data_IF_692636888317
#
_entry.id   IF_692636888317
#
_cell.length_a   1.000
_cell.length_b   1.000
_cell.length_c   1.000
_cell.angle_alpha   90.00
_cell.angle_beta   90.00
_cell.angle_gamma   90.00
#
_symmetry.space_group_name_H-M   'P 1'
#
loop_
_entity.id
_entity.type
_entity.pdbx_description
1 polymer ?
#
# COMPACT_ATOMS: atom_id res chain seq x y z
N UNK A 1 -27.32 67.43 51.77
CA UNK A 1 -26.37 67.80 52.80
C UNK A 1 -24.87 67.45 51.64
N UNK A 2 -24.14 68.38 50.53
CA UNK A 2 -23.03 68.37 50.11
C UNK A 2 -22.44 66.90 49.81
N UNK A 3 -21.71 66.92 48.77
CA UNK A 3 -21.21 66.00 48.23
C UNK A 3 -19.65 65.95 48.86
N UNK A 4 -18.76 64.72 48.29
CA UNK A 4 -17.53 64.89 47.66
C UNK A 4 -17.10 63.46 47.08
N UNK A 5 -16.58 63.09 45.89
CA UNK A 5 -15.91 63.02 45.10
C UNK A 5 -14.56 61.98 45.57
N UNK A 6 -14.54 60.63 45.43
CA UNK A 6 -13.64 59.81 45.56
C UNK A 6 -12.77 59.67 43.71
N UNK A 7 -11.29 59.70 43.71
CA UNK A 7 -10.80 59.70 42.18
C UNK A 7 -10.05 58.14 42.32
N UNK A 8 -10.66 58.03 40.50
CA UNK A 8 -9.86 56.81 40.16
C UNK A 8 -8.49 57.22 39.21
N UNK A 9 -7.91 56.42 40.08
CA UNK A 9 -6.64 56.46 39.17
C UNK A 9 -6.71 55.27 38.23
N UNK A 10 -6.24 56.18 36.89
CA UNK A 10 -6.37 55.28 35.55
C UNK A 10 -4.85 54.69 35.85
N UNK A 11 -5.29 53.00 35.86
CA UNK A 11 -4.22 52.08 35.26
C UNK A 11 -4.42 51.78 33.73
N UNK A 12 -4.15 52.70 32.81
CA UNK A 12 -4.30 52.41 31.60
C UNK A 12 -2.59 52.67 31.01
N UNK A 13 -2.02 53.04 31.18
CA UNK A 13 -0.47 53.10 30.69
C UNK A 13 0.51 52.33 31.18
N UNK A 14 0.19 50.99 31.65
CA UNK A 14 1.50 50.07 32.03
C UNK A 14 1.22 49.06 31.21
N UNK A 15 0.39 48.62 30.71
CA UNK A 15 -0.16 47.72 30.01
C UNK A 15 -0.01 47.67 28.72
N UNK A 16 0.71 49.08 27.65
CA UNK A 16 0.94 48.63 26.28
C UNK A 16 1.97 48.33 26.01
N UNK A 17 3.30 48.98 26.90
CA UNK A 17 4.49 48.84 26.74
C UNK A 17 5.07 47.12 26.69
N UNK A 18 4.00 46.23 27.80
CA UNK A 18 4.33 44.73 27.68
C UNK A 18 3.89 44.04 26.58
N UNK A 19 2.89 44.72 25.66
CA UNK A 19 2.29 43.99 24.65
C UNK A 19 3.10 44.40 23.71
N UNK A 20 4.21 45.74 23.36
CA UNK A 20 4.71 45.89 22.53
C UNK A 20 5.99 44.85 22.54
N UNK A 21 6.38 44.52 23.88
CA UNK A 21 7.66 43.64 23.85
C UNK A 21 7.25 42.05 23.14
N UNK A 22 6.34 41.89 23.42
CA UNK A 22 5.85 40.27 23.08
C UNK A 22 5.14 39.83 21.63
N UNK A 23 5.28 40.99 21.11
CA UNK A 23 4.24 41.33 19.92
C UNK A 23 5.80 41.48 18.62
N UNK A 24 6.84 42.17 18.85
CA UNK A 24 8.54 42.30 18.18
C UNK A 24 9.10 40.51 18.54
N UNK A 25 8.57 39.95 19.60
CA UNK A 25 9.22 38.72 19.59
C UNK A 25 8.40 37.71 18.77
N UNK A 26 7.10 37.85 18.09
CA UNK A 26 6.53 37.68 17.33
C UNK A 26 6.86 37.63 16.09
N UNK A 27 7.61 38.52 15.41
CA UNK A 27 8.89 38.83 13.90
C UNK A 27 9.22 37.86 13.79
N UNK A 28 10.23 37.25 15.21
CA UNK A 28 11.15 36.43 14.62
C UNK A 28 10.65 34.81 14.86
N UNK A 29 9.51 34.57 14.27
CA UNK A 29 8.86 33.17 14.57
C UNK A 29 9.93 32.57 13.31
N UNK A 30 10.77 31.74 13.30
CA UNK A 30 11.41 31.45 12.60
C UNK A 30 10.89 31.08 11.11
N UNK A 31 10.97 31.16 9.87
CA UNK A 31 10.43 30.99 8.49
C UNK A 31 11.58 29.80 8.99
N UNK A 32 10.85 28.69 9.41
CA UNK A 32 10.94 26.77 9.04
C UNK A 32 11.33 26.97 7.60
N UNK A 33 12.48 27.03 6.63
CA UNK A 33 12.93 26.76 5.37
C UNK A 33 12.35 25.42 5.04
N UNK A 34 11.20 25.38 4.30
CA UNK A 34 10.95 23.89 4.39
C UNK A 34 11.84 23.29 2.96
N UNK A 35 12.84 22.55 3.20
CA UNK A 35 13.52 21.84 2.99
C UNK A 35 13.03 21.54 1.00
N UNK A 36 13.38 22.07 0.40
CA UNK A 36 13.57 22.14 -1.33
C UNK A 36 13.58 20.81 -1.51
N UNK A 37 12.18 20.95 -2.59
CA UNK A 37 12.36 19.36 -2.97
C UNK A 37 13.20 18.97 -4.60
N UNK A 38 13.83 17.87 -4.30
CA UNK A 38 14.61 18.01 -5.14
C UNK A 38 14.62 16.74 -5.99
N UNK A 39 13.96 16.14 -5.17
CA UNK A 39 13.58 14.20 -6.13
C UNK A 39 12.23 13.81 -5.49
N UNK A 40 11.78 12.79 -6.36
CA UNK A 40 10.79 12.25 -6.29
C UNK A 40 10.66 10.66 -5.45
N UNK A 41 9.91 10.10 -4.58
CA UNK A 41 9.86 9.06 -4.50
C UNK A 41 8.45 8.70 -5.03
N UNK A 42 8.18 7.29 -5.83
CA UNK A 42 6.99 7.08 -6.29
C UNK A 42 6.24 5.69 -5.81
N UNK A 43 5.73 5.61 -4.97
CA UNK A 43 5.01 4.07 -4.99
C UNK A 43 4.01 3.94 -5.63
N UNK A 44 4.14 2.49 -6.37
CA UNK A 44 2.78 1.82 -6.77
C UNK A 44 2.81 0.50 -5.59
N UNK A 45 1.11 0.44 -5.99
CA UNK A 45 0.58 -1.62 -5.22
C UNK A 45 -1.16 -1.40 -6.03
N UNK A 46 -1.00 -2.15 -4.04
CA UNK A 46 -2.67 -2.08 -3.58
C UNK A 46 -3.03 -1.68 -2.96
N UNK A 47 -3.66 -1.87 -1.83
CA UNK A 47 -4.26 -1.34 -0.69
C UNK A 47 -2.99 -1.51 0.29
N UNK A 48 -1.83 -2.10 0.67
CA UNK A 48 -0.97 -1.67 1.43
C UNK A 48 -0.08 -0.65 1.03
N UNK A 49 0.25 -0.54 -0.56
CA UNK A 49 0.72 0.96 -0.77
C UNK A 49 -0.16 2.05 -0.80
N UNK A 50 -1.20 1.97 -0.68
CA UNK A 50 -2.95 3.18 -0.22
C UNK A 50 -2.75 3.53 1.07
N UNK A 51 -1.65 2.28 1.89
CA UNK A 51 -2.09 2.50 3.24
C UNK A 51 -4.08 2.41 4.04
N UNK A 52 -4.61 1.27 3.05
CA UNK A 52 -5.95 0.87 3.62
C UNK A 52 -5.89 0.39 4.49
N UNK A 53 -6.95 -0.07 5.67
CA UNK A 53 -7.52 -0.52 6.50
C UNK A 53 -9.02 -0.72 6.68
N UNK A 54 -9.80 -1.59 6.60
CA UNK A 54 -11.47 -1.51 6.92
C UNK A 54 -12.06 -0.77 7.94
N UNK A 55 -11.20 -0.59 9.30
CA UNK A 55 -11.83 0.44 10.12
C UNK A 55 -11.44 1.85 9.72
N UNK A 56 -10.31 2.32 9.09
CA UNK A 56 -10.26 3.97 9.06
C UNK A 56 -11.31 4.14 7.84
N UNK A 57 -11.58 3.22 6.17
CA UNK A 57 -13.01 3.37 5.81
C UNK A 57 -14.47 3.67 6.70
N UNK A 58 -14.43 2.90 7.31
CA UNK A 58 -15.49 2.40 7.71
C UNK A 58 -15.53 4.23 9.02
N UNK A 59 -14.39 4.69 8.87
CA UNK A 59 -14.48 6.40 10.03
C UNK A 59 -14.36 7.46 9.75
N UNK A 60 -14.41 7.16 8.28
CA UNK A 60 -13.90 8.39 7.24
C UNK A 60 -15.25 8.23 5.54
N UNK A 61 -16.12 7.41 6.09
CA UNK A 61 -16.97 7.34 4.42
C UNK A 61 -18.13 8.64 4.85
N UNK A 62 -18.36 8.96 5.71
CA UNK A 62 -19.51 10.15 5.90
C UNK A 62 -18.33 11.34 5.36
N UNK A 63 -16.86 11.19 5.43
CA UNK A 63 -16.01 12.49 4.66
C UNK A 63 -15.40 11.80 3.53
N UNK A 64 -16.37 11.38 3.09
CA UNK A 64 -15.94 11.40 1.36
C UNK A 64 -14.98 10.37 1.01
N UNK A 65 -14.02 9.33 2.31
CA UNK A 65 -12.64 8.88 1.92
C UNK A 65 -11.68 9.51 1.77
N UNK A 66 -11.20 10.70 2.88
CA UNK A 66 -10.78 11.52 2.15
C UNK A 66 -9.00 10.74 2.00
N UNK A 67 -8.17 10.69 1.39
CA UNK A 67 -6.80 9.76 1.20
C UNK A 67 -5.83 10.25 1.93
N UNK A 68 -6.22 11.48 2.71
CA UNK A 68 -5.07 12.01 3.88
C UNK A 68 -5.81 11.24 5.24
N UNK A 69 -6.86 10.00 5.14
CA UNK A 69 -6.87 9.09 6.26
C UNK A 69 -6.20 8.30 6.35
N UNK A 70 -5.52 7.72 5.10
CA UNK A 70 -5.19 6.55 4.85
C UNK A 70 -3.40 7.01 4.76
N UNK A 71 -2.54 7.96 5.37
CA UNK A 71 -1.35 8.57 5.34
C UNK A 71 -0.58 7.99 6.05
N UNK A 72 -0.99 6.98 6.78
CA UNK A 72 -0.04 5.53 7.72
C UNK A 72 0.24 4.54 7.13
N UNK A 73 0.12 4.15 5.80
CA UNK A 73 0.48 3.05 4.79
C UNK A 73 1.86 3.11 4.79
N UNK A 74 2.49 1.84 4.65
CA UNK A 74 4.15 1.60 4.76
C UNK A 74 4.95 2.64 3.59
N UNK A 75 3.86 2.58 2.49
CA UNK A 75 4.95 3.82 1.81
C UNK A 75 5.43 5.45 2.29
N UNK A 76 4.23 5.25 3.07
CA UNK A 76 4.88 7.12 3.86
C UNK A 76 6.03 6.40 5.03
N UNK A 77 5.71 5.57 5.71
CA UNK A 77 6.84 5.17 6.82
C UNK A 77 8.28 4.94 6.33
N UNK A 78 8.48 4.32 5.48
CA UNK A 78 8.99 3.99 4.79
C UNK A 78 10.02 5.15 3.96
N UNK A 79 9.16 6.31 3.59
CA UNK A 79 9.64 7.59 2.78
C UNK A 79 10.15 8.74 4.07
N UNK A 80 9.55 8.23 5.15
CA UNK A 80 9.93 9.40 6.30
C UNK A 80 10.75 8.45 7.04
N UNK A 81 10.99 7.37 7.25
CA UNK A 81 11.81 6.43 8.14
C UNK A 81 13.51 6.06 7.19
N UNK A 82 13.80 6.43 5.99
CA UNK A 82 14.34 5.79 4.72
C UNK A 82 15.51 7.23 4.62
N UNK A 83 14.49 8.52 5.10
CA UNK A 83 15.20 9.91 5.38
C UNK A 83 15.04 10.50 3.73
N UNK A 84 14.48 9.88 2.96
CA UNK A 84 14.10 10.42 1.75
C UNK A 84 13.74 11.93 1.72
N UNK A 85 12.56 11.86 2.86
CA UNK A 85 12.05 13.31 3.20
C UNK A 85 13.14 14.29 3.75
N UNK A 86 13.82 13.77 4.89
CA UNK A 86 14.90 14.57 4.80
C UNK A 86 16.01 15.13 3.97
N UNK A 87 16.24 14.83 2.91
CA UNK A 87 17.01 14.86 2.02
C UNK A 87 16.07 15.31 0.45
N UNK A 88 14.83 16.19 1.18
CA UNK A 88 14.42 16.90 0.34
C UNK A 88 13.24 16.48 -1.00
N UNK A 89 13.06 14.78 -0.41
CA UNK A 89 12.18 14.10 -1.37
C UNK A 89 11.03 14.34 -1.13
N UNK A 90 9.66 13.91 -2.16
CA UNK A 90 8.49 13.78 -1.84
C UNK A 90 7.92 12.77 -2.34
N UNK A 91 7.01 12.28 -1.68
CA UNK A 91 6.36 11.08 -1.93
C UNK A 91 4.40 11.18 -2.96
N UNK A 92 5.08 10.49 -4.13
CA UNK A 92 3.88 10.42 -4.98
C UNK A 92 3.69 9.35 -5.02
N UNK A 93 1.85 9.01 -4.65
CA UNK A 93 1.56 7.60 -3.85
C UNK A 93 0.47 7.47 -5.24
N UNK A 94 0.77 6.16 -6.01
CA UNK A 94 -0.31 5.72 -6.99
C UNK A 94 -1.35 4.58 -6.54
N UNK A 95 -0.83 4.17 -5.02
CA UNK A 95 -1.83 2.54 -4.71
C UNK A 95 -2.89 2.86 -4.80
N UNK A 96 -3.70 1.53 -4.92
CA UNK A 96 -5.44 1.82 -5.36
C UNK A 96 -5.65 0.49 -4.40
N UNK A 97 -6.85 0.47 -3.54
CA UNK A 97 -7.53 -0.53 -2.82
C UNK A 97 -8.09 -1.50 -4.51
N UNK A 98 -7.17 -2.87 -3.73
CA UNK A 98 -8.05 -3.87 -4.45
C UNK A 98 -7.32 -4.42 -6.16
N UNK A 99 -6.32 -3.15 -6.21
CA UNK A 99 -5.60 -3.51 -7.11
C UNK A 99 -4.99 -4.88 -7.16
N UNK A 100 -5.21 -5.78 -9.14
CA UNK A 100 -4.78 -6.74 -9.20
C UNK A 100 -3.06 -6.69 -10.37
N UNK A 101 -2.14 -7.83 -10.18
CA UNK A 101 -1.88 -7.42 -11.30
C UNK A 101 -1.82 -7.31 -12.38
N UNK A 102 -3.08 -7.73 -12.79
CA UNK A 102 -3.58 -6.81 -14.26
C UNK A 102 -4.22 -5.83 -14.47
N UNK A 103 -5.04 -5.35 -13.18
CA UNK A 103 -5.24 -3.54 -13.25
C UNK A 103 -4.28 -2.82 -13.07
N UNK A 104 -3.25 -3.16 -12.28
CA UNK A 104 -1.89 -1.73 -11.91
C UNK A 104 -1.45 -1.78 -13.32
N UNK A 105 -1.38 -3.22 -14.28
CA UNK A 105 -0.87 -3.21 -15.93
C UNK A 105 -2.17 -2.07 -16.89
N UNK A 106 -2.83 -2.57 -16.66
CA UNK A 106 -4.11 -1.53 -16.99
C UNK A 106 -4.84 -2.18 -18.78
N UNK A 107 -5.93 -1.93 -19.10
CA UNK A 107 -6.41 -2.43 -20.72
C UNK A 107 -5.95 -1.42 -21.75
N UNK A 108 -5.58 -0.48 -21.26
CA UNK A 108 -5.13 0.95 -22.42
C UNK A 108 -3.74 0.09 -23.12
N UNK A 109 -3.25 0.93 -23.99
CA UNK A 109 -2.76 0.96 -25.07
C UNK A 109 -1.48 0.39 -24.83
N UNK A 110 -0.56 0.77 -23.24
CA UNK A 110 0.57 -0.15 -22.96
C UNK A 110 -0.02 -1.00 -22.44
N UNK A 111 -0.60 -1.66 -21.89
CA UNK A 111 -1.04 -3.09 -21.70
C UNK A 111 -0.99 -3.89 -22.76
N UNK A 112 -1.89 -3.33 -23.40
CA UNK A 112 -1.64 -4.68 -24.89
C UNK A 112 -1.12 -4.50 -25.59
N UNK A 113 0.08 -3.66 -25.37
CA UNK A 113 1.29 -3.80 -25.82
C UNK A 113 2.32 -5.07 -25.02
N UNK A 114 2.60 -4.73 -24.01
CA UNK A 114 3.18 -5.89 -22.87
C UNK A 114 2.13 -7.25 -22.79
N UNK A 115 1.13 -7.17 -23.52
CA UNK A 115 0.33 -8.84 -23.27
C UNK A 115 0.30 -9.23 -24.89
N UNK A 116 0.94 -8.32 -25.49
CA UNK A 116 1.52 -8.72 -26.93
C UNK A 116 3.18 -9.41 -26.84
N UNK A 117 4.04 -8.35 -26.47
CA UNK A 117 5.58 -8.69 -26.07
C UNK A 117 5.62 -9.50 -25.50
N UNK A 118 4.86 -9.63 -24.07
CA UNK A 118 5.29 -11.03 -22.76
C UNK A 118 4.71 -11.70 -22.49
N UNK A 119 3.25 -11.59 -22.96
CA UNK A 119 2.32 -12.75 -22.46
C UNK A 119 1.38 -12.34 -21.12
N UNK A 120 1.36 -10.93 -20.48
CA UNK A 120 0.65 -10.55 -19.61
C UNK A 120 -0.81 -10.39 -19.70
N UNK A 121 -1.69 -10.39 -18.56
CA UNK A 121 -2.70 -9.95 -18.66
C UNK A 121 -3.01 -8.66 -18.40
N UNK A 122 -4.22 -8.15 -18.44
CA UNK A 122 -5.10 -6.76 -18.26
C UNK A 122 -5.99 -6.72 -17.94
N UNK A 123 -6.78 -5.71 -16.71
CA UNK A 123 -7.83 -5.49 -16.74
C UNK A 123 -7.95 -4.17 -16.45
N UNK A 124 -9.66 -3.21 -16.93
CA UNK A 124 -9.59 -2.02 -16.66
C UNK A 124 -8.71 -1.57 -14.84
N UNK A 125 -8.41 -0.37 -15.02
CA UNK A 125 -7.59 0.36 -13.95
C UNK A 125 -8.47 -0.02 -12.87
N UNK A 126 -7.64 0.12 -11.55
CA UNK A 126 -8.21 0.61 -10.28
C UNK A 126 -9.72 0.43 -9.84
N UNK A 127 -10.00 -0.60 -9.73
CA UNK A 127 -11.53 -0.54 -9.49
C UNK A 127 -12.47 0.13 -7.84
N UNK A 128 -11.31 0.83 -6.94
CA UNK A 128 -10.94 1.84 -6.26
C UNK A 128 -12.02 3.01 -6.56
N UNK A 129 -10.99 3.55 -7.62
CA UNK A 129 -10.94 4.99 -8.16
C UNK A 129 -12.66 4.79 -9.18
N UNK A 130 -12.94 3.89 -9.91
CA UNK A 130 -13.71 3.76 -11.03
C UNK A 130 -15.03 3.88 -9.94
N UNK A 131 -15.27 3.34 -9.07
CA UNK A 131 -16.19 3.33 -8.29
C UNK A 131 -16.56 4.51 -7.28
N UNK A 132 -16.00 5.76 -8.00
CA UNK A 132 -15.43 7.47 -7.16
C UNK A 132 -15.04 7.56 -5.93
N UNK A 133 -14.26 6.49 -5.53
CA UNK A 133 -13.10 7.32 -4.26
C UNK A 133 -11.94 7.41 -4.75
N UNK A 134 -11.42 8.55 -3.93
CA UNK A 134 -10.49 9.04 -4.24
C UNK A 134 -9.24 8.57 -3.81
N UNK A 135 -8.49 9.26 -4.84
CA UNK A 135 -6.95 8.68 -4.80
C UNK A 135 -5.95 9.53 -3.86
N UNK A 136 -4.32 9.18 -3.28
CA UNK A 136 -3.45 9.69 -2.59
C UNK A 136 -3.27 10.65 -3.88
N UNK A 137 -2.98 10.60 -5.00
CA UNK A 137 -2.51 10.92 -6.48
C UNK A 137 -3.35 10.38 -7.41
N UNK A 138 -4.16 11.11 -7.70
CA UNK A 138 -5.07 11.18 -8.94
C UNK A 138 -4.29 11.21 -10.51
N UNK A 139 -5.01 9.87 -10.94
CA UNK A 139 -4.18 9.66 -12.57
C UNK A 139 -5.09 9.32 -13.58
N UNK A 140 -6.91 9.95 -13.34
CA UNK A 140 -7.65 9.38 -14.37
C UNK A 140 -8.09 8.19 -14.32
N UNK A 141 -10.00 8.17 -14.37
CA UNK A 141 -10.01 7.23 -13.94
C UNK A 141 -10.30 5.55 -14.70
N UNK A 142 -9.28 6.13 -16.67
CA UNK A 142 -8.95 5.12 -17.34
C UNK A 142 -7.18 5.07 -17.81
N UNK A 143 -6.85 5.22 -16.99
CA UNK A 143 -5.06 5.03 -16.78
C UNK A 143 -4.78 4.22 -15.90
N UNK A 144 -4.26 3.50 -16.08
CA UNK A 144 -3.31 2.32 -15.19
C UNK A 144 -2.47 3.26 -14.25
N UNK A 145 -2.06 2.43 -12.97
CA UNK A 145 -1.02 2.92 -12.01
C UNK A 145 0.41 2.57 -12.74
N UNK A 146 0.47 1.96 -13.95
CA UNK A 146 1.68 1.53 -15.08
C UNK A 146 1.77 2.61 -15.87
N UNK A 147 0.83 3.07 -16.26
CA UNK A 147 1.02 4.19 -17.25
C UNK A 147 0.97 5.48 -16.46
N UNK A 148 0.82 5.75 -15.70
CA UNK A 148 0.89 6.81 -14.57
C UNK A 148 2.48 6.99 -13.95
N UNK A 149 3.19 6.13 -13.95
CA UNK A 149 4.03 5.79 -13.25
C UNK A 149 5.44 6.02 -14.45
N UNK A 150 5.19 5.74 -15.40
CA UNK A 150 6.05 6.07 -16.94
C UNK A 150 5.75 7.40 -17.05
N UNK A 151 4.81 8.20 -16.76
CA UNK A 151 4.12 9.81 -17.00
C UNK A 151 5.19 9.94 -16.35
N UNK A 152 4.69 10.27 -14.85
CA UNK A 152 5.77 10.67 -13.49
C UNK A 152 6.85 10.38 -13.39
N UNK A 153 7.59 9.38 -13.88
CA UNK A 153 9.11 9.42 -14.14
C UNK A 153 9.66 10.00 -15.16
N UNK A 154 9.19 10.24 -16.21
CA UNK A 154 9.26 11.30 -17.43
C UNK A 154 9.01 12.57 -16.75
N UNK A 155 8.05 12.99 -16.19
CA UNK A 155 7.90 14.24 -15.78
C UNK A 155 8.86 15.04 -14.67
N UNK A 156 9.30 14.18 -13.42
CA UNK A 156 9.62 15.04 -12.77
C UNK A 156 10.99 14.77 -13.12
N UNK A 157 12.02 13.96 -14.08
CA UNK A 157 13.11 14.19 -14.60
C UNK A 157 13.48 15.91 -15.62
N UNK A 158 12.34 15.68 -16.33
CA UNK A 158 11.89 16.87 -16.63
C UNK A 158 11.93 18.20 -16.03
N UNK A 159 11.81 17.97 -14.57
CA UNK A 159 11.33 18.98 -14.22
C UNK A 159 12.65 19.34 -13.15
N UNK A 160 13.67 18.52 -13.12
CA UNK A 160 14.71 18.61 -12.02
C UNK A 160 14.80 18.18 -11.25
N UNK A 161 13.37 17.05 -10.93
CA UNK A 161 12.93 16.29 -9.76
C UNK A 161 13.20 14.51 -9.71
N UNK A 162 14.23 14.35 -10.27
CA UNK A 162 13.82 12.97 -10.78
C UNK A 162 13.15 12.27 -9.68
N UNK A 163 12.63 10.76 -10.08
CA UNK A 163 12.11 10.05 -9.30
C UNK A 163 13.23 9.12 -8.62
N UNK A 164 13.69 8.89 -7.92
CA UNK A 164 14.81 8.48 -7.17
C UNK A 164 14.72 6.82 -6.48
N UNK A 165 13.54 6.94 -6.05
CA UNK A 165 12.87 5.22 -5.38
C UNK A 165 11.75 5.32 -6.27
N UNK A 166 11.33 3.79 -6.85
CA UNK A 166 9.84 3.55 -7.03
C UNK A 166 9.68 2.12 -5.65
N UNK A 167 8.76 2.38 -5.25
CA UNK A 167 8.44 1.04 -4.26
C UNK A 167 7.04 0.30 -4.85
N UNK A 168 7.08 -0.86 -4.84
CA UNK A 168 6.08 -1.70 -5.26
C UNK A 168 5.38 -2.73 -4.74
N UNK A 169 4.17 -2.71 -4.13
CA UNK A 169 3.60 -3.93 -3.87
C UNK A 169 2.60 -4.89 -4.50
N UNK A 170 2.24 -6.10 -4.82
CA UNK A 170 0.70 -6.10 -5.63
C UNK A 170 1.09 -7.81 -5.75
N UNK A 171 -0.02 -8.33 -5.84
CA UNK A 171 -0.33 -10.13 -6.39
C UNK A 171 -0.97 -10.46 -5.20
N UNK A 172 -1.35 -10.01 -4.09
CA UNK A 172 -2.00 -10.07 -2.98
C UNK A 172 -4.02 -10.21 -3.66
N UNK A 173 -4.23 -9.16 -4.05
CA UNK A 173 -5.77 -9.61 -4.57
C UNK A 173 -5.65 -10.54 -5.90
N UNK A 174 -5.04 -10.79 -6.77
CA UNK A 174 -4.74 -12.15 -7.15
C UNK A 174 -5.31 -13.22 -6.64
N UNK A 175 -4.08 -13.82 -5.20
CA UNK A 175 -4.62 -14.21 -4.61
C UNK A 175 -6.37 -14.64 -4.37
N UNK A 176 -6.45 -13.75 -3.39
CA UNK A 176 -8.02 -13.53 -2.77
C UNK A 176 -9.02 -13.70 -3.49
N UNK A 177 -8.78 -13.06 -5.13
CA UNK A 177 -9.87 -13.46 -6.28
C UNK A 177 -9.41 -14.59 -6.60
N UNK A 178 -8.80 -15.57 -6.67
CA UNK A 178 -8.66 -17.07 -6.51
C UNK A 178 -9.66 -17.80 -5.77
N UNK A 179 -9.39 -17.15 -4.63
CA UNK A 179 -9.43 -18.17 -3.46
C UNK A 179 -11.06 -17.98 -3.57
N UNK A 180 -11.80 -16.51 -3.87
CA UNK A 180 -13.19 -16.41 -3.62
C UNK A 180 -13.52 -17.50 -4.78
N UNK A 181 -13.08 -17.38 -6.37
CA UNK A 181 -13.55 -18.54 -7.22
C UNK A 181 -13.73 -19.80 -6.69
N UNK A 182 -12.51 -20.09 -6.17
CA UNK A 182 -12.51 -22.10 -5.49
C UNK A 182 -13.69 -22.07 -4.43
N UNK A 183 -13.79 -21.25 -3.88
CA UNK A 183 -14.92 -20.84 -2.78
C UNK A 183 -16.31 -20.53 -3.39
N UNK A 184 -17.15 -19.88 -4.53
CA UNK A 184 -18.21 -20.16 -5.35
C UNK A 184 -18.29 -21.15 -5.94
N UNK A 185 -17.31 -21.78 -6.48
CA UNK A 185 -17.33 -22.90 -7.42
C UNK A 185 -17.14 -24.37 -6.33
N UNK A 186 -16.90 -24.50 -5.43
CA UNK A 186 -16.87 -25.57 -4.61
C UNK A 186 -19.09 -25.49 -3.69
N UNK A 187 -18.68 -24.15 -3.60
CA UNK A 187 -20.31 -23.99 -2.87
C UNK A 187 -21.41 -24.50 -3.80
N UNK A 188 -21.17 -24.17 -5.28
CA UNK A 188 -21.84 -24.09 -6.25
C UNK A 188 -22.15 -25.70 -6.45
N UNK A 189 -20.96 -26.50 -6.40
CA UNK A 189 -20.70 -28.29 -6.67
C UNK A 189 -21.70 -28.75 -5.72
N UNK A 190 -21.32 -28.26 -4.00
CA UNK A 190 -22.04 -28.81 -3.37
C UNK A 190 -23.89 -28.59 -3.26
N UNK A 191 -24.40 -27.55 -3.51
CA UNK A 191 -25.38 -26.93 -3.58
C UNK A 191 -26.24 -28.25 -5.30
N UNK A 192 -25.80 -27.93 -6.13
CA UNK A 192 -25.89 -28.80 -7.15
C UNK A 192 -26.03 -30.70 -7.31
N UNK A 193 -25.07 -31.00 -6.86
CA UNK A 193 -24.46 -32.28 -7.21
C UNK A 193 -24.20 -32.87 -5.63
N UNK A 194 -24.14 -32.01 -4.40
CA UNK A 194 -23.99 -32.41 -2.96
C UNK A 194 -22.38 -33.18 -2.79
N UNK A 195 -21.55 -32.93 -3.76
CA UNK A 195 -19.88 -33.37 -3.71
C UNK A 195 -19.36 -32.16 -4.44
N UNK A 196 -18.14 -32.12 -3.78
CA UNK A 196 -17.11 -31.23 -4.90
C UNK A 196 -16.58 -31.95 -5.21
N UNK A 197 -16.34 -31.94 -7.14
CA UNK A 197 -14.85 -32.56 -7.96
C UNK A 197 -13.87 -32.63 -7.14
N UNK A 198 -13.21 -31.49 -6.01
CA UNK A 198 -11.81 -31.44 -5.76
C UNK A 198 -12.14 -32.76 -3.90
N UNK A 199 -13.78 -33.13 -3.77
CA UNK A 199 -13.83 -34.41 -2.67
C UNK A 199 -13.36 -33.60 -1.47
N UNK A 200 -14.02 -34.56 -0.28
CA UNK A 200 -13.67 -33.85 0.89
C UNK A 200 -14.93 -33.30 1.33
N UNK A 201 -14.85 -32.82 2.54
CA UNK A 201 -15.48 -31.67 3.10
C UNK A 201 -15.69 -30.32 2.16
N UNK A 202 -16.55 -29.52 2.10
CA UNK A 202 -16.62 -27.92 1.65
C UNK A 202 -15.16 -27.06 1.80
N UNK A 203 -14.86 -26.98 3.26
CA UNK A 203 -13.77 -26.47 3.44
C UNK A 203 -12.37 -27.47 2.69
N UNK A 204 -12.82 -28.43 2.82
CA UNK A 204 -11.57 -29.60 2.74
C UNK A 204 -11.32 -29.26 0.63
N UNK A 205 -12.49 -28.94 -0.09
CA UNK A 205 -12.57 -28.74 -1.15
C UNK A 205 -12.22 -27.90 -1.79
N UNK A 206 -12.66 -26.28 -1.03
CA UNK A 206 -12.01 -25.30 -1.06
C UNK A 206 -10.32 -25.25 -1.26
N UNK A 207 -9.72 -26.28 0.01
CA UNK A 207 -8.20 -26.07 0.19
C UNK A 207 -7.51 -26.53 -1.10
N UNK A 208 -8.48 -27.81 -1.63
CA UNK A 208 -8.07 -28.80 -2.92
C UNK A 208 -8.36 -27.64 -4.28
N UNK A 209 -9.21 -27.03 -4.12
CA UNK A 209 -9.45 -26.12 -5.45
C UNK A 209 -7.99 -24.87 -5.59
N UNK A 210 -7.67 -24.33 -4.57
CA UNK A 210 -6.42 -23.25 -4.51
C UNK A 210 -5.17 -24.46 -4.96
N UNK A 211 -4.83 -25.21 -3.92
CA UNK A 211 -3.66 -26.54 -4.61
C UNK A 211 -3.85 -26.91 -5.64
N UNK A 212 -4.39 -26.90 -6.71
CA UNK A 212 -5.00 -27.33 -8.00
C UNK A 212 -4.65 -25.85 -9.06
N UNK A 213 -5.18 -25.05 -8.64
CA UNK A 213 -5.13 -23.80 -9.47
C UNK A 213 -3.69 -22.90 -8.97
N UNK A 214 -2.75 -23.26 -8.02
CA UNK A 214 -1.76 -22.78 -7.37
C UNK A 214 -0.50 -22.08 -8.42
N UNK A 215 -0.14 -22.83 -9.59
CA UNK A 215 0.88 -22.84 -10.39
C UNK A 215 0.14 -22.41 -11.35
N UNK A 216 -0.50 -21.96 -11.78
CA UNK A 216 -1.22 -21.23 -12.72
C UNK A 216 -1.49 -20.15 -12.11
N UNK A 217 -1.94 -19.62 -11.21
CA UNK A 217 -2.04 -18.31 -10.55
C UNK A 217 -0.50 -17.74 -10.13
N UNK A 218 0.58 -18.38 -9.59
CA UNK A 218 1.78 -17.90 -9.68
C UNK A 218 2.62 -17.32 -11.11
N UNK A 219 2.18 -18.38 -11.58
CA UNK A 219 2.60 -18.48 -13.10
C UNK A 219 2.26 -16.58 -13.86
N UNK A 220 0.73 -16.35 -13.71
CA UNK A 220 0.13 -15.27 -13.39
C UNK A 220 0.72 -14.57 -13.10
N UNK A 221 0.98 -14.14 -11.97
CA UNK A 221 1.39 -12.90 -11.23
C UNK A 221 2.88 -12.76 -11.40
N UNK A 222 3.38 -13.88 -11.70
CA UNK A 222 5.11 -13.58 -11.64
C UNK A 222 5.18 -13.13 -13.33
N UNK A 223 4.68 -13.38 -14.48
CA UNK A 223 4.46 -13.26 -15.88
C UNK A 223 3.75 -11.37 -15.75
N UNK A 224 3.25 -10.98 -14.75
CA UNK A 224 2.24 -9.75 -14.52
C UNK A 224 3.75 -8.83 -13.68
N UNK A 225 4.26 -9.27 -12.76
CA UNK A 225 5.28 -8.59 -12.51
C UNK A 225 6.41 -8.22 -12.87
N UNK A 226 7.13 -8.91 -13.87
CA UNK A 226 7.95 -9.03 -14.84
C UNK A 226 7.11 -7.95 -15.88
N UNK A 227 6.55 -7.93 -16.62
CA UNK A 227 5.76 -6.96 -17.20
C UNK A 227 6.18 -5.74 -17.29
N UNK A 228 5.57 -5.73 -15.77
CA UNK A 228 5.34 -4.50 -14.95
C UNK A 228 6.77 -3.75 -15.02
N UNK A 229 7.79 -4.53 -14.28
CA UNK A 229 9.30 -3.89 -14.04
C UNK A 229 10.33 -3.64 -15.43
N UNK A 230 9.65 -4.71 -16.57
CA UNK A 230 10.24 -4.83 -17.89
C UNK A 230 9.85 -3.39 -18.29
N UNK A 231 8.48 -2.74 -17.98
CA UNK A 231 7.68 -0.96 -18.46
C UNK A 231 9.11 -0.64 -17.84
N UNK A 232 8.61 -0.84 -17.05
CA UNK A 232 9.76 0.61 -15.43
C UNK A 232 10.88 0.87 -16.24
N UNK A 233 11.48 -0.57 -16.03
CA UNK A 233 13.20 -0.02 -16.58
C UNK A 233 13.58 -0.01 -18.38
N UNK A 234 12.39 -0.44 -19.12
CA UNK A 234 12.36 0.34 -20.58
C UNK A 234 11.35 0.83 -20.92
N UNK A 235 10.94 1.89 -20.19
CA UNK A 235 10.09 3.34 -20.44
C UNK A 235 10.26 3.96 -21.76
N UNK A 236 11.36 3.67 -22.12
CA UNK A 236 12.00 4.67 -23.62
C UNK A 236 10.89 4.13 -24.46
N UNK A 237 11.14 2.65 -24.70
CA UNK A 237 10.03 1.81 -25.33
C UNK A 237 8.41 2.01 -25.87
N UNK A 238 8.19 2.58 -24.76
CA UNK A 238 6.48 3.15 -24.50
C UNK A 238 6.35 4.27 -24.31
N UNK A 239 6.95 5.21 -24.76
CA UNK A 239 6.80 6.46 -25.13
C UNK A 239 7.08 7.75 -24.10
N UNK A 240 7.87 6.90 -22.66
CA UNK A 240 8.38 7.28 -21.60
C UNK A 240 10.03 7.41 -21.45
N UNK A 241 11.03 7.47 -20.21
CA UNK A 241 11.99 7.28 -20.16
C UNK A 241 12.94 5.83 -19.34
N UNK A 242 13.77 5.24 -19.97
CA UNK A 242 13.84 3.97 -18.94
C UNK A 242 14.73 4.70 -17.15
N UNK A 243 13.74 3.72 -16.55
CA UNK A 243 14.16 4.35 -14.88
C UNK A 243 15.07 3.74 -14.84
N UNK A 244 16.12 4.07 -13.76
CA UNK A 244 17.63 4.00 -13.53
C UNK A 244 17.72 3.88 -11.84
N UNK A 245 16.62 4.31 -11.34
CA UNK A 245 16.35 4.58 -10.01
C UNK A 245 16.47 3.03 -9.29
N UNK A 246 16.18 3.47 -7.58
CA UNK A 246 16.33 1.89 -7.26
C UNK A 246 14.50 2.00 -7.16
N UNK A 247 14.97 0.28 -7.78
CA UNK A 247 12.83 -0.66 -7.03
C UNK A 247 12.97 -0.90 -5.93
N UNK A 248 12.02 -0.85 -4.61
CA UNK A 248 12.07 -1.97 -3.51
C UNK A 248 10.66 -2.86 -4.07
N UNK A 249 10.51 -4.08 -4.09
CA UNK A 249 9.25 -4.80 -4.11
C UNK A 249 9.12 -5.28 -2.72
N UNK A 250 8.05 -4.57 -2.04
CA UNK A 250 7.19 -4.81 -0.74
C UNK A 250 7.02 -6.64 -1.26
N UNK A 251 7.05 -7.11 -0.23
CA UNK A 251 6.75 -9.21 -0.43
C UNK A 251 5.47 -9.25 0.25
N UNK A 252 4.18 -10.35 0.22
CA UNK A 252 3.54 -10.58 0.83
C UNK A 252 3.78 -11.02 2.36
N UNK A 253 2.95 -10.76 3.00
CA UNK A 253 2.62 -11.60 4.72
C UNK A 253 1.33 -12.46 4.73
N UNK A 254 1.28 -13.90 5.51
CA UNK A 254 -0.23 -14.41 5.37
C UNK A 254 -0.58 -13.94 6.70
N UNK A 255 -2.44 -13.37 6.47
CA UNK A 255 -3.15 -12.63 7.28
C UNK A 255 -4.06 -13.70 7.76
N UNK A 256 -3.80 -14.75 7.01
CA UNK A 256 -4.88 -15.84 7.29
C UNK A 256 -3.90 -17.03 8.25
N UNK A 257 -2.67 -17.00 8.30
CA UNK A 257 -1.93 -17.70 9.23
C UNK A 257 -2.31 -17.82 10.57
N UNK A 258 -1.43 -18.53 11.98
CA UNK A 258 -2.02 -19.16 13.14
C UNK A 258 -2.74 -17.23 14.33
N UNK A 259 -3.30 -16.98 13.60
CA UNK A 259 -3.94 -15.85 14.54
C UNK A 259 -4.76 -15.78 15.60
N UNK A 260 -5.17 -17.00 16.05
CA UNK A 260 -6.30 -17.42 16.82
C UNK A 260 -5.27 -18.74 18.05
N UNK A 261 -4.16 -18.92 17.33
CA UNK A 261 -3.03 -19.53 18.48
C UNK A 261 -3.72 -21.07 18.22
N UNK A 262 -4.83 -21.68 17.18
CA UNK A 262 -5.66 -22.59 16.98
C UNK A 262 -4.96 -23.50 15.51
N UNK A 263 -4.21 -22.72 14.98
CA UNK A 263 -3.38 -23.26 13.98
C UNK A 263 -4.05 -22.32 12.74
N UNK A 264 -4.10 -22.02 11.36
CA UNK A 264 -3.57 -21.23 10.30
C UNK A 264 -5.28 -20.87 10.03
N UNK A 265 -5.72 -20.01 10.07
CA UNK A 265 -7.12 -19.89 9.68
C UNK A 265 -7.57 -20.32 8.32
N UNK A 266 -6.44 -20.23 7.20
CA UNK A 266 -6.22 -21.12 6.21
C UNK A 266 -5.29 -21.88 5.89
N UNK A 267 -5.83 -23.17 6.44
CA UNK A 267 -4.92 -24.53 6.45
C UNK A 267 -3.23 -24.28 5.02
N UNK A 268 -2.46 -24.17 5.38
CA UNK A 268 -1.47 -24.30 4.10
C UNK A 268 -0.67 -22.70 3.38
N UNK A 269 -2.00 -21.56 4.09
CA UNK A 269 -1.62 -20.15 3.19
C UNK A 269 -0.14 -20.14 3.58
N UNK A 270 0.42 -20.03 4.79
CA UNK A 270 1.93 -19.73 5.20
C UNK A 270 3.05 -19.91 4.47
N UNK A 271 2.60 -21.40 3.95
CA UNK A 271 3.62 -22.28 3.01
C UNK A 271 3.22 -21.63 1.67
N UNK A 272 2.24 -21.20 0.73
CA UNK A 272 1.65 -21.00 -0.20
C UNK A 272 2.52 -19.58 -0.59
N UNK A 273 2.14 -18.59 0.92
CA UNK A 273 3.21 -17.55 1.13
C UNK A 273 4.16 -17.38 1.00
N UNK A 274 4.96 -18.61 1.23
CA UNK A 274 6.57 -18.68 1.62
C UNK A 274 6.96 -19.02 0.20
N UNK A 275 6.41 -19.94 -0.42
CA UNK A 275 6.40 -19.61 -1.88
C UNK A 275 6.78 -19.16 -2.69
N UNK A 276 5.35 -18.41 -3.12
CA UNK A 276 5.31 -16.93 -3.64
C UNK A 276 6.47 -16.12 -3.76
N UNK A 277 6.27 -15.74 -2.29
CA UNK A 277 7.70 -14.69 -1.93
C UNK A 277 9.03 -14.91 -2.43
N UNK A 278 9.25 -16.43 -2.33
CA UNK A 278 10.84 -17.02 -3.05
C UNK A 278 10.56 -16.43 -4.52
N UNK A 279 9.53 -16.94 -4.96
CA UNK A 279 9.52 -16.97 -6.66
C UNK A 279 9.56 -15.48 -6.90
N UNK A 280 9.06 -14.62 -6.66
CA UNK A 280 9.23 -12.98 -6.81
C UNK A 280 10.24 -12.20 -6.11
N UNK A 281 10.88 -12.79 -5.09
CA UNK A 281 12.12 -12.34 -4.86
C UNK A 281 13.23 -12.82 -6.02
N UNK A 282 13.24 -14.17 -6.29
CA UNK A 282 14.30 -14.93 -7.78
C UNK A 282 13.94 -13.57 -8.72
N UNK A 283 12.61 -13.78 -9.08
CA UNK A 283 12.22 -12.64 -10.49
C UNK A 283 12.95 -11.42 -10.23
N UNK A 284 12.09 -10.33 -8.80
CA UNK A 284 12.75 -9.06 -8.71
C UNK A 284 13.88 -8.90 -8.65
N UNK A 285 14.87 -9.88 -7.91
CA UNK A 285 16.71 -9.43 -7.95
C UNK A 285 17.12 -9.80 -9.30
N UNK A 286 16.77 -10.20 -10.20
CA UNK A 286 17.56 -10.70 -11.39
C UNK A 286 18.28 -8.78 -12.16
N UNK A 287 19.78 -9.29 -12.30
CA UNK A 287 20.36 -8.23 -12.98
C UNK A 287 19.30 -7.52 -13.97
N UNK A 288 18.78 -7.41 -14.80
CA UNK A 288 17.98 -6.67 -15.53
C UNK A 288 16.97 -5.72 -14.79
N UNK A 289 16.51 -6.19 -13.76
CA UNK A 289 15.67 -5.16 -12.93
C UNK A 289 16.57 -4.54 -11.51
N UNK A 290 17.79 -4.98 -11.49
CA UNK A 290 18.65 -4.85 -10.39
C UNK A 290 17.82 -4.43 -8.96
N UNK A 291 16.77 -4.77 -8.70
CA UNK A 291 15.10 -4.23 -7.90
C UNK A 291 15.51 -5.25 -6.64
N UNK A 292 15.29 -4.49 -5.14
CA UNK A 292 15.11 -5.22 -4.34
C UNK A 292 13.75 -5.97 -3.72
N UNK A 293 14.54 -6.93 -3.49
CA UNK A 293 12.98 -7.57 -2.62
C UNK A 293 13.34 -7.28 -0.96
N UNK A 294 11.97 -7.28 0.24
CA UNK A 294 11.32 -6.83 0.84
C UNK A 294 10.48 -7.80 1.55
N UNK A 295 11.29 -9.25 1.95
CA UNK A 295 9.89 -10.12 2.53
C UNK A 295 9.53 -9.80 4.17
N UNK A 296 8.56 -9.67 4.40
CA UNK A 296 7.86 -9.85 5.49
C UNK A 296 7.45 -10.73 6.23
N UNK A 297 7.40 -11.73 5.51
CA UNK A 297 6.74 -13.57 5.80
C UNK A 297 7.31 -13.84 7.08
N UNK A 298 8.73 -13.87 7.40
CA UNK A 298 9.26 -14.12 8.51
C UNK A 298 9.25 -13.24 9.76
N UNK A 299 8.88 -11.95 9.30
CA UNK A 299 8.50 -11.12 10.66
C UNK A 299 7.25 -11.51 11.48
N UNK A 300 6.01 -11.47 9.93
CA UNK A 300 4.61 -11.75 10.27
C UNK A 300 4.37 -12.83 10.74
N UNK A 301 5.01 -13.80 9.92
CA UNK A 301 4.63 -15.54 10.20
C UNK A 301 5.64 -16.29 11.11
N UNK A 302 5.98 -15.89 11.82
CA UNK A 302 7.27 -16.44 12.29
C UNK A 302 6.75 -18.28 12.40
N UNK A 303 5.42 -19.31 12.53
CA UNK A 303 5.16 -20.31 13.30
C UNK A 303 5.45 -19.58 15.01
N UNK A 304 4.56 -20.60 15.69
CA UNK A 304 4.78 -20.85 16.65
C UNK A 304 3.66 -19.96 17.39
N UNK A 305 3.50 -19.49 19.22
CA UNK A 305 2.89 -18.64 19.57
C UNK A 305 3.87 -17.14 19.20
N UNK A 306 4.15 -16.54 18.75
CA UNK A 306 4.71 -15.18 18.28
C UNK A 306 3.98 -14.86 16.88
N UNK A 307 3.44 -15.88 16.09
CA UNK A 307 2.82 -15.40 14.98
C UNK A 307 1.44 -15.06 15.31
N UNK A 308 1.02 -15.80 16.49
CA UNK A 308 -0.41 -15.02 17.11
C UNK A 308 -0.10 -13.87 17.55
N UNK A 309 1.01 -13.36 18.62
CA UNK A 309 0.66 -12.00 19.03
C UNK A 309 1.17 -11.33 18.06
N UNK A 310 1.64 -11.77 16.99
CA UNK A 310 2.27 -10.45 15.78
C UNK A 310 1.48 -10.08 14.85
N UNK A 311 0.23 -10.89 14.55
CA UNK A 311 -0.24 -11.31 13.27
C UNK A 311 -1.48 -10.13 14.42
N UNK A 312 -1.99 -10.59 15.46
CA UNK A 312 -3.04 -9.72 16.19
C UNK A 312 -2.34 -8.38 16.45
N UNK A 313 -1.47 -8.06 16.59
CA UNK A 313 -0.34 -6.68 16.67
C UNK A 313 -1.02 -6.25 15.57
N UNK A 314 -0.13 -6.51 14.69
CA UNK A 314 -0.18 -5.70 13.28
C UNK A 314 -0.95 -5.82 12.06
N UNK A 315 -1.97 -6.57 12.17
CA UNK A 315 -3.03 -6.83 11.45
C UNK A 315 -4.40 -6.74 12.07
N UNK A 316 -5.25 -6.30 11.35
CA UNK A 316 -6.54 -6.03 11.54
C UNK A 316 -7.67 -7.46 11.87
N UNK A 317 -6.51 -8.52 11.91
CA UNK A 317 -7.92 -9.82 12.06
C UNK A 317 -7.81 -10.58 12.81
N UNK A 318 -7.50 -9.73 13.93
CA UNK A 318 -8.54 -9.89 15.47
C UNK A 318 -9.05 -8.24 15.91
N UNK A 319 -9.24 -7.28 14.75
CA UNK A 319 -10.12 -6.24 15.24
C UNK A 319 -11.84 -6.62 15.16
N UNK A 320 -12.58 -7.08 15.99
CA UNK A 320 -14.33 -7.43 16.01
C UNK A 320 -14.81 -5.75 16.66
N UNK A 321 -13.94 -4.66 16.62
CA UNK A 321 -14.73 -3.24 17.08
C UNK A 321 -15.57 -3.28 15.60
N UNK A 322 -16.42 -2.20 15.99
CA UNK A 322 -17.85 -1.47 15.29
C UNK A 322 -17.53 -0.54 15.29
N UNK A 323 -17.66 0.61 14.11
CA UNK A 323 -17.84 1.60 13.89
C UNK A 323 -19.42 2.05 13.31
N UNK A 324 -20.22 2.90 13.72
CA UNK A 324 -21.15 2.63 13.52
C UNK A 324 -21.91 2.01 12.66
N UNK A 325 -22.28 0.95 12.98
CA UNK A 325 -23.28 -0.41 12.80
C UNK A 325 -22.00 -1.05 11.61
N UNK A 326 -21.23 -0.73 11.27
CA UNK A 326 -20.65 -1.57 10.47
C UNK A 326 -18.82 -1.89 11.20
N UNK A 327 -18.37 -3.49 10.70
CA UNK A 327 -17.55 -4.59 11.33
C UNK A 327 -16.43 -3.56 10.81
N UNK A 328 -15.46 -3.61 11.45
CA UNK A 328 -13.93 -2.93 11.22
C UNK A 328 -13.28 -4.25 11.19
N UNK A 329 -13.47 -5.65 11.36
CA UNK A 329 -12.80 -6.45 11.24
C UNK A 329 -13.89 -7.82 11.09
N UNK A 330 -13.10 -9.04 10.93
CA UNK A 330 -11.78 -9.31 10.64
C UNK A 330 -11.04 -8.68 9.32
N UNK A 331 -10.17 -8.17 9.24
CA UNK A 331 -9.59 -7.37 7.72
C UNK A 331 -7.91 -7.65 7.95
N UNK A 332 -8.11 -8.06 6.99
CA UNK A 332 -6.54 -8.72 6.33
C UNK A 332 -5.59 -7.47 6.50
N UNK A 333 -5.93 -6.61 6.36
CA UNK A 333 -4.32 -5.08 5.92
C UNK A 333 -3.95 -4.81 7.50
N UNK A 334 -3.23 -4.70 7.72
CA UNK A 334 -1.99 -4.31 8.75
C UNK A 334 -2.69 -3.24 9.41
N UNK A 335 -2.36 -2.87 10.58
CA UNK A 335 -2.41 -1.90 11.78
C UNK A 335 -1.71 -0.71 11.10
N UNK A 336 -1.67 0.25 12.11
CA UNK A 336 -0.52 1.72 11.86
C UNK A 336 0.85 1.03 12.07
N UNK A 337 0.54 0.00 13.46
CA UNK A 337 1.99 -0.68 13.87
C UNK A 337 2.51 -1.77 12.91
N UNK A 338 1.35 -2.47 11.97
CA UNK A 338 2.09 -3.24 10.85
C UNK A 338 2.65 -2.85 9.48
N UNK A 339 1.78 -1.76 9.09
CA UNK A 339 2.58 -0.53 8.07
C UNK A 339 4.17 0.02 8.52
N UNK A 340 3.58 0.36 9.79
CA UNK A 340 5.56 0.31 10.35
C UNK A 340 6.17 -0.11 10.28
N UNK A 341 6.53 -2.11 10.41
CA UNK A 341 6.55 -3.07 10.65
C UNK A 341 7.22 -3.73 8.91
N UNK A 342 6.19 -3.41 8.23
CA UNK A 342 6.40 -3.86 6.51
C UNK A 342 7.69 -2.52 6.17
N UNK A 343 7.56 -1.42 6.79
CA UNK A 343 8.52 -0.45 6.13
C UNK A 343 9.98 -0.60 6.96
N UNK A 344 10.03 -1.03 8.32
CA UNK A 344 11.29 -1.32 8.58
C UNK A 344 11.82 -2.70 7.93
N UNK A 345 10.64 -3.39 7.62
CA UNK A 345 11.52 -4.72 7.00
C UNK A 345 12.15 -4.44 5.36
N UNK A 346 11.74 -3.37 4.80
CA UNK A 346 12.40 -2.94 3.51
C UNK A 346 13.61 -1.92 3.86
N UNK A 347 13.48 -1.28 4.98
CA UNK A 347 14.83 -0.88 5.40
C UNK A 347 16.01 -1.22 5.58
N UNK A 348 15.51 -2.67 6.16
CA UNK A 348 16.69 -3.51 6.72
C UNK A 348 17.03 -3.75 5.77
N UNK A 349 16.46 -4.82 4.40
CA UNK A 349 17.06 -5.49 3.67
C UNK A 349 17.28 -4.97 2.63
N UNK A 350 16.89 -3.45 1.62
CA UNK A 350 16.67 -2.78 0.83
C UNK A 350 17.49 -1.32 1.25
N UNK A 351 18.51 -0.94 1.95
CA UNK A 351 18.30 0.64 3.09
C UNK A 351 17.27 1.25 2.59
N UNK A 352 18.18 2.82 3.37
CA UNK A 352 17.23 3.88 3.33
C UNK A 352 17.77 5.28 1.44
N UNK A 353 17.46 6.13 1.93
CA UNK A 353 18.36 7.36 0.85
C UNK A 353 19.39 7.51 1.68
N UNK A 354 20.69 7.16 1.42
CA UNK A 354 21.79 7.83 2.05
C UNK A 354 21.97 9.52 1.45
#
# INVERSE_FOLDING_TARGET
>A
MSAKHGSAVSFRLLGCAFALVLALSALFAASASAVPVTKTDLALGDSLAFGYSQQLFNENEKLGEPPTAFEHGYTNDYFMTSGAKRAGGQLVNLGCPGETTDSLIGDGPLGKGLASAIGSTTESPCAYHKAGLPLHHEYGGTKSQLESALEQIALNAALGKPVTTLTLNIGANDELRQIKKCEAEVKSEFETEGKSKYGGSPEEAVKHCIEAHVEELFKHILTNVYAILYAIRNGGSFGGINYTGKIVVQGGYDPYGNVYGKGEVLPGSNTLAAILNKKEAELVEKEEFGACYANPQPKFNPGGKQETARLQKWTNMANFTEYEGKKNGPDIHPTPTGYHQLALVMIEKCGGVV
#
